data_IF_367766373004
#
_entry.id   IF_367766373004
#
_cell.length_a   1.000
_cell.length_b   1.000
_cell.length_c   1.000
_cell.angle_alpha   90.00
_cell.angle_beta   90.00
_cell.angle_gamma   90.00
#
_symmetry.space_group_name_H-M   'P 1'
#
loop_
_entity.id
_entity.type
_entity.pdbx_description
1 polymer ?
#
# COMPACT_ATOMS: atom_id res chain seq x y z
N UNK A 1 -22.32 6.65 -11.75
CA UNK A 1 -22.05 5.30 -10.20
C UNK A 1 -20.71 6.23 -9.86
N UNK A 2 -20.30 6.73 -8.74
CA UNK A 2 -19.72 7.24 -8.00
C UNK A 2 -18.69 6.22 -7.94
N UNK A 3 -17.54 5.81 -9.31
CA UNK A 3 -16.18 4.81 -9.13
C UNK A 3 -15.15 4.90 -8.16
N UNK A 4 -15.37 6.25 -7.19
CA UNK A 4 -14.49 6.11 -6.13
C UNK A 4 -15.15 5.80 -4.85
N UNK A 5 -16.75 5.24 -5.06
CA UNK A 5 -17.12 5.03 -3.68
C UNK A 5 -17.04 3.35 -3.20
N UNK A 6 -16.81 2.83 -4.72
CA UNK A 6 -16.42 1.40 -5.00
C UNK A 6 -15.17 0.92 -3.91
N UNK A 7 -14.84 0.12 -3.19
CA UNK A 7 -13.45 -0.47 -2.67
C UNK A 7 -12.50 -0.33 -3.59
N UNK A 8 -12.04 -0.88 -4.61
CA UNK A 8 -11.23 -0.84 -5.48
C UNK A 8 -10.66 0.80 -6.24
N UNK A 9 -11.91 1.48 -6.52
CA UNK A 9 -11.69 3.24 -6.53
C UNK A 9 -11.02 3.82 -5.32
N UNK A 10 -11.87 3.59 -3.94
CA UNK A 10 -11.15 3.73 -2.96
C UNK A 10 -9.62 3.48 -2.48
N UNK A 11 -9.07 2.58 -2.74
CA UNK A 11 -7.94 1.55 -3.25
C UNK A 11 -6.76 2.56 -3.73
N UNK A 12 -7.48 3.13 -5.35
CA UNK A 12 -6.52 4.07 -6.06
C UNK A 12 -6.88 5.60 -5.57
N UNK A 13 -7.36 5.96 -4.62
CA UNK A 13 -7.18 7.47 -4.06
C UNK A 13 -6.11 7.35 -2.66
N UNK A 14 -6.86 6.26 -2.27
CA UNK A 14 -5.50 6.47 -0.55
C UNK A 14 -4.11 5.50 -1.05
N UNK A 15 -4.14 5.15 -2.28
CA UNK A 15 -2.44 4.74 -2.48
C UNK A 15 -2.02 6.36 -3.02
N UNK A 16 -2.59 6.70 -4.12
CA UNK A 16 -1.96 8.14 -4.66
C UNK A 16 -1.74 8.98 -3.46
N UNK A 17 -2.85 9.46 -2.46
CA UNK A 17 -2.70 10.02 -1.26
C UNK A 17 -1.13 9.68 -0.43
N UNK A 18 -1.14 8.73 -0.63
CA UNK A 18 -0.16 8.46 0.69
C UNK A 18 1.25 7.99 0.08
N UNK A 19 1.25 7.86 -1.39
CA UNK A 19 2.67 8.06 -2.15
C UNK A 19 3.06 9.79 -1.90
N UNK A 20 1.59 10.16 -2.56
CA UNK A 20 1.72 11.94 -2.39
C UNK A 20 2.70 12.40 -1.06
N UNK A 21 1.83 11.63 -0.35
CA UNK A 21 2.46 12.35 1.65
C UNK A 21 4.21 12.12 1.07
N UNK A 22 4.58 10.62 0.93
CA UNK A 22 5.42 10.28 1.24
C UNK A 22 6.75 11.13 0.42
N UNK A 23 6.27 11.11 -0.73
CA UNK A 23 7.49 11.81 -1.71
C UNK A 23 7.44 13.26 -1.29
N UNK A 24 6.53 14.06 -0.81
CA UNK A 24 6.72 15.37 -0.50
C UNK A 24 7.55 15.42 0.70
N UNK A 25 7.66 14.52 1.53
CA UNK A 25 8.65 14.55 2.62
C UNK A 25 10.01 14.99 2.38
N UNK A 26 11.14 15.34 2.32
CA UNK A 26 12.91 14.99 2.05
C UNK A 26 13.34 14.04 2.91
N UNK A 27 14.13 13.43 2.13
CA UNK A 27 15.24 12.29 2.87
C UNK A 27 15.47 12.25 3.99
N UNK A 28 15.83 13.78 4.62
CA UNK A 28 15.91 13.66 5.98
C UNK A 28 15.06 13.22 7.03
N UNK A 29 13.90 13.42 6.57
CA UNK A 29 12.60 13.16 7.25
C UNK A 29 12.10 12.17 7.39
N UNK A 30 12.38 11.35 5.94
CA UNK A 30 11.62 10.15 5.62
C UNK A 30 13.07 9.02 6.58
N UNK A 31 14.33 9.84 6.31
CA UNK A 31 15.27 8.30 7.24
C UNK A 31 15.14 8.39 8.75
N UNK A 32 14.76 9.33 9.31
CA UNK A 32 14.69 9.90 10.47
C UNK A 32 14.13 8.68 11.71
N UNK A 33 14.27 8.63 13.01
CA UNK A 33 13.61 7.50 14.00
C UNK A 33 12.37 8.31 13.81
N UNK A 34 11.48 6.60 13.95
CA UNK A 34 10.09 6.64 13.61
C UNK A 34 9.27 5.79 14.44
N UNK A 35 9.07 5.58 15.91
CA UNK A 35 8.37 4.95 16.64
C UNK A 35 6.98 4.21 16.08
N UNK A 36 6.64 3.13 16.07
CA UNK A 36 7.28 1.77 16.09
C UNK A 36 8.20 1.34 15.38
N UNK A 37 8.44 1.88 14.21
CA UNK A 37 8.89 1.25 13.21
C UNK A 37 10.65 1.92 13.19
N UNK A 38 11.72 1.61 12.69
CA UNK A 38 12.90 2.71 12.60
C UNK A 38 13.11 3.21 11.87
N UNK A 39 12.38 3.76 11.12
CA UNK A 39 12.00 4.80 9.81
C UNK A 39 10.79 5.20 9.32
N UNK A 40 10.17 6.59 8.82
CA UNK A 40 9.11 6.64 8.37
C UNK A 40 9.14 5.74 6.47
N UNK A 41 10.49 5.42 5.96
CA UNK A 41 10.58 4.71 5.02
C UNK A 41 10.34 3.23 5.24
N UNK A 42 10.49 2.97 6.61
CA UNK A 42 10.28 1.52 6.97
C UNK A 42 8.74 1.17 7.35
N UNK A 43 8.00 1.82 7.47
CA UNK A 43 6.69 2.18 8.12
C UNK A 43 5.97 2.00 6.62
N UNK A 44 6.37 2.91 5.58
CA UNK A 44 6.09 2.69 4.32
C UNK A 44 6.49 1.23 3.76
N UNK A 45 7.40 0.95 3.87
CA UNK A 45 7.72 -0.29 3.51
C UNK A 45 7.14 -1.40 3.86
N UNK A 46 6.64 -1.68 5.26
CA UNK A 46 5.60 -2.41 5.73
C UNK A 46 4.07 -2.69 5.52
N UNK A 47 3.88 -0.98 5.35
CA UNK A 47 2.76 -1.06 4.21
C UNK A 47 2.80 -1.50 3.19
N UNK A 48 3.70 -1.20 2.23
CA UNK A 48 3.71 -2.43 1.01
C UNK A 48 3.89 -3.69 0.83
N UNK A 49 4.73 -4.21 2.25
CA UNK A 49 4.84 -5.87 2.00
C UNK A 49 3.40 -6.15 2.39
N UNK A 50 2.61 -5.28 3.40
CA UNK A 50 1.06 -5.67 3.18
C UNK A 50 0.09 -5.62 1.88
N UNK A 51 0.26 -4.63 1.39
CA UNK A 51 -0.36 -5.21 0.21
C UNK A 51 -0.04 -6.17 -1.49
N UNK A 52 1.69 -6.31 -0.78
CA UNK A 52 1.87 -7.28 -1.49
C UNK A 52 1.79 -8.62 -1.39
N UNK A 53 1.52 -9.00 -0.41
CA UNK A 53 1.17 -9.82 0.50
C UNK A 53 -0.56 -10.29 0.44
N UNK A 54 -1.42 -9.13 0.05
CA UNK A 54 -2.63 -9.23 -0.33
C UNK A 54 -3.14 -9.82 -1.57
N UNK A 55 -2.09 -8.79 -2.52
CA UNK A 55 -2.00 -9.54 -4.15
C UNK A 55 -1.37 -11.01 -4.29
N UNK A 56 -0.70 -11.52 -3.64
CA UNK A 56 0.06 -12.35 -3.83
C UNK A 56 -1.40 -13.66 -3.33
N UNK A 57 -2.18 -13.18 -2.24
CA UNK A 57 -3.44 -14.40 -2.01
C UNK A 57 -4.47 -13.84 -2.61
N UNK A 58 -4.95 -12.88 -3.17
CA UNK A 58 -5.93 -12.90 -4.05
C UNK A 58 -5.44 -13.51 -5.54
N UNK A 59 -3.92 -14.05 -6.17
CA UNK A 59 -3.80 -14.94 -7.01
C UNK A 59 -3.72 -16.16 -6.37
N UNK A 60 -3.29 -16.49 -5.68
CA UNK A 60 -2.79 -18.00 -5.12
C UNK A 60 -1.72 -18.54 -5.26
N UNK A 61 -0.65 -17.00 -5.44
CA UNK A 61 0.75 -17.34 -5.59
C UNK A 61 1.39 -16.93 -3.80
N UNK A 62 2.71 -18.04 -3.84
CA UNK A 62 3.09 -17.91 -2.84
C UNK A 62 3.91 -15.94 -2.25
N UNK A 63 3.70 -15.73 -0.96
CA UNK A 63 4.62 -14.50 -0.31
C UNK A 63 5.94 -14.19 -0.54
N UNK A 64 6.22 -12.81 -1.16
CA UNK A 64 7.59 -12.69 -1.13
C UNK A 64 7.96 -11.58 -0.34
N UNK A 65 9.35 -11.18 -0.05
CA UNK A 65 9.80 -9.70 0.53
C UNK A 65 9.57 -8.50 -0.50
N UNK A 66 8.77 -7.64 0.32
CA UNK A 66 9.37 -6.51 -1.03
C UNK A 66 10.71 -6.15 -0.57
N UNK A 67 11.85 -5.85 -1.60
CA UNK A 67 12.83 -5.31 -1.53
C UNK A 67 13.17 -4.07 -0.63
N UNK A 68 14.46 -3.93 0.07
CA UNK A 68 14.61 -2.49 0.90
C UNK A 68 15.33 -1.97 -0.48
N UNK A 69 14.57 -0.16 -0.57
CA UNK A 69 15.00 0.56 -1.57
C UNK A 69 15.63 1.69 -0.83
N UNK A 70 16.03 2.66 -1.83
CA UNK A 70 16.57 3.81 -1.27
C UNK A 70 15.32 4.83 -0.62
N UNK A 71 15.70 5.46 0.43
CA UNK A 71 14.91 6.17 1.47
C UNK A 71 13.78 7.17 0.45
N UNK A 72 14.11 7.75 -0.73
CA UNK A 72 13.56 8.48 -1.67
C UNK A 72 12.39 7.89 -2.35
N UNK A 73 12.32 6.59 -2.75
CA UNK A 73 11.75 5.71 -3.22
C UNK A 73 10.43 4.91 -2.57
N UNK A 74 10.13 5.45 -0.92
CA UNK A 74 9.38 4.99 -0.24
C UNK A 74 8.22 5.24 -0.76
N UNK A 75 7.33 6.37 -1.39
CA UNK A 75 6.16 6.59 -1.78
C UNK A 75 5.74 6.05 -3.32
N UNK A 76 6.87 5.81 -3.94
CA UNK A 76 7.16 4.79 -5.08
C UNK A 76 7.02 3.53 -5.08
N UNK A 77 7.30 2.83 -3.89
CA UNK A 77 6.96 1.48 -3.61
C UNK A 77 5.82 1.20 -2.99
N UNK A 78 5.03 2.55 -2.57
CA UNK A 78 3.68 1.92 -2.30
C UNK A 78 2.84 1.94 -2.81
N UNK A 79 3.19 3.03 -4.18
CA UNK A 79 2.48 3.00 -5.74
C UNK A 79 2.65 1.94 -6.48
N UNK A 80 3.67 1.21 -6.45
CA UNK A 80 3.64 -0.42 -7.06
C UNK A 80 2.85 -1.18 -6.44
N UNK A 81 3.18 -1.19 -5.04
CA UNK A 81 2.10 -2.14 -4.34
C UNK A 81 0.84 -2.32 -4.37
N UNK A 82 0.63 -1.36 -4.20
CA UNK A 82 -1.26 -0.70 -4.15
C UNK A 82 -1.51 -0.78 -6.13
N UNK A 83 -0.76 -0.88 -6.85
CA UNK A 83 -1.18 -0.95 -8.08
C UNK A 83 -1.31 -2.33 -8.38
N UNK A 84 -0.44 -3.61 -8.21
CA UNK A 84 -0.12 -4.79 -8.25
C UNK A 84 -1.46 -5.78 -7.37
N UNK A 85 -1.87 -5.20 -5.93
CA UNK A 85 -3.01 -5.12 -5.78
C UNK A 85 -4.43 -4.96 -6.34
N UNK A 86 -4.25 -3.77 -6.93
CA UNK A 86 -5.30 -3.06 -7.91
C UNK A 86 -5.75 -4.11 -9.42
N UNK A 87 -4.65 -4.68 -9.54
CA UNK A 87 -4.67 -5.65 -10.78
C UNK A 87 -4.65 -6.66 -10.25
N UNK A 88 -4.26 -7.50 -9.32
CA UNK A 88 -4.78 -8.75 -9.02
C UNK A 88 -6.39 -8.95 -8.50
N UNK A 89 -6.88 -7.47 -7.87
CA UNK A 89 -8.49 -7.70 -7.76
C UNK A 89 -9.00 -7.77 -8.73
N UNK A 90 -8.58 -7.37 -10.28
CA UNK A 90 -9.50 -7.38 -11.12
C UNK A 90 -9.58 -8.60 -12.12
N UNK A 91 -8.34 -9.02 -11.60
CA UNK A 91 -8.03 -10.44 -12.05
C UNK A 91 -8.50 -11.93 -11.40
N UNK A 92 -8.63 -11.91 -9.59
CA UNK A 92 -8.89 -12.75 -9.03
C UNK A 92 -10.16 -13.30 -9.37
N UNK A 93 -9.97 -14.42 -8.99
CA UNK A 93 -11.36 -15.80 -9.14
C UNK A 93 -11.61 -15.97 -7.98
N UNK A 94 -11.08 -14.95 -6.85
CA UNK A 94 -12.00 -15.24 -5.18
C UNK A 94 -13.42 -14.86 -5.17
N UNK A 95 -13.92 -15.38 -4.11
CA UNK A 95 -15.51 -14.91 -4.53
C UNK A 95 -15.44 -13.24 -3.88
N UNK A 96 -16.03 -12.16 -4.89
CA UNK A 96 -16.17 -11.02 -4.73
C UNK A 96 -15.63 -9.98 -3.05
N UNK A 97 -16.90 -10.78 -2.46
CA UNK A 97 -16.58 -10.09 -0.99
C UNK A 97 -15.76 -10.70 0.04
N UNK A 98 -14.67 -11.47 -0.43
CA UNK A 98 -13.15 -11.29 -0.09
C UNK A 98 -12.16 -10.45 -0.48
N UNK A 99 -12.49 -9.86 -2.37
CA UNK A 99 -11.85 -9.40 -2.72
C UNK A 99 -12.35 -7.38 -1.72
N UNK A 100 -13.02 -7.09 -1.60
CA UNK A 100 -13.97 -5.83 -1.18
C UNK A 100 -13.63 -5.75 0.44
N UNK A 101 -13.45 -7.01 1.39
CA UNK A 101 -12.82 -7.03 2.36
C UNK A 101 -11.19 -6.67 2.25
N UNK A 102 -10.29 -7.39 1.35
CA UNK A 102 -8.97 -7.24 0.97
C UNK A 102 -8.59 -5.67 0.72
N UNK A 103 -9.37 -4.94 -0.05
CA UNK A 103 -9.23 -4.08 -0.35
C UNK A 103 -9.65 -3.30 0.38
N UNK A 104 -10.57 -3.28 1.59
CA UNK A 104 -10.89 -2.17 2.51
C UNK A 104 -9.97 -2.20 3.42
N UNK A 105 -9.19 -3.22 3.43
CA UNK A 105 -7.80 -3.87 4.99
C UNK A 105 -7.00 -2.83 4.29
N UNK A 106 -6.51 -3.07 2.83
CA UNK A 106 -5.48 -2.39 2.75
C UNK A 106 -5.28 -0.69 2.61
N UNK A 107 -6.90 -0.22 2.46
CA UNK A 107 -7.29 0.95 2.79
C UNK A 107 -6.79 1.57 3.68
N UNK A 108 -7.03 0.81 5.26
CA UNK A 108 -7.29 0.97 6.54
C UNK A 108 -5.27 1.36 6.85
N UNK A 109 -4.69 -0.06 5.86
CA UNK A 109 -3.29 0.91 6.26
C UNK A 109 -2.47 1.86 5.99
N UNK A 110 -2.95 1.85 4.38
CA UNK A 110 -2.65 3.36 4.30
C UNK A 110 -3.16 4.34 4.69
N UNK A 111 -4.24 4.75 5.55
CA UNK A 111 -5.03 5.79 5.90
C UNK A 111 -4.22 5.65 7.38
N UNK A 112 -3.70 4.55 8.35
CA UNK A 112 -3.20 4.48 9.56
C UNK A 112 -1.98 5.11 8.82
N UNK A 113 -0.79 4.61 7.75
CA UNK A 113 0.34 4.81 7.59
C UNK A 113 0.16 6.30 7.24
N UNK A 114 -0.39 7.18 6.37
CA UNK A 114 -0.54 8.49 6.54
C UNK A 114 -1.01 9.38 7.93
N UNK A 115 -1.76 9.02 8.82
CA UNK A 115 -1.90 9.32 9.38
C UNK A 115 -1.03 9.71 10.58
N UNK A 116 0.31 8.85 10.46
CA UNK A 116 1.46 9.01 11.26
C UNK A 116 2.64 9.40 10.90
N UNK A 117 2.53 9.83 9.74
CA UNK A 117 3.91 10.12 8.85
C UNK A 117 3.91 11.67 9.01
#
# INVERSE_FOLDING_TARGET
>A
MDETRSPAGRLVVEVGRTADRLRSMGVARLGAAFEPEPTRAAAARAVAQRLANAAADLLGDGHRAVPVVAVSAAGDQVAVCGRDLFDAASVSTVPSGVVDATLTDACEALLDLRRRV
#
